data_IF_136377122112
#
_entry.id   IF_136377122112
#
_cell.length_a   1.000
_cell.length_b   1.000
_cell.length_c   1.000
_cell.angle_alpha   90.00
_cell.angle_beta   90.00
_cell.angle_gamma   90.00
#
_symmetry.space_group_name_H-M   'P 1'
#
loop_
_entity.id
_entity.type
_entity.pdbx_description
1 polymer ?
#
# COMPACT_ATOMS: atom_id res chain seq x y z
N UNK A 1 -19.89 -0.80 -15.69
CA UNK A 1 -20.04 0.30 -14.57
C UNK A 1 -18.31 0.51 -15.49
N UNK A 2 -18.48 2.23 -15.49
CA UNK A 2 -17.56 2.90 -16.46
C UNK A 2 -16.15 3.14 -15.15
N UNK A 3 -15.02 3.21 -15.59
CA UNK A 3 -14.04 3.53 -14.97
C UNK A 3 -13.34 4.67 -14.48
N UNK A 4 -14.61 5.77 -15.26
CA UNK A 4 -14.02 7.06 -14.51
C UNK A 4 -14.84 7.58 -13.04
N UNK A 5 -16.31 6.96 -13.36
CA UNK A 5 -17.07 7.34 -11.74
C UNK A 5 -16.57 6.44 -10.94
N UNK A 6 -14.78 5.48 -10.95
CA UNK A 6 -14.80 4.58 -9.52
C UNK A 6 -13.63 5.48 -9.10
N UNK A 7 -12.97 6.61 -10.09
CA UNK A 7 -11.99 7.26 -9.52
C UNK A 7 -12.36 8.75 -8.71
N UNK A 8 -13.65 9.70 -9.46
CA UNK A 8 -13.48 10.50 -7.92
C UNK A 8 -14.71 10.28 -7.17
N UNK A 9 -15.37 9.28 -7.29
CA UNK A 9 -16.09 8.72 -5.99
C UNK A 9 -15.30 7.93 -4.76
N UNK A 10 -14.43 7.41 -5.20
CA UNK A 10 -13.62 6.27 -4.55
C UNK A 10 -12.34 7.11 -4.09
N UNK A 11 -11.91 8.25 -4.63
CA UNK A 11 -11.11 9.55 -3.98
C UNK A 11 -11.59 10.21 -2.27
N UNK A 12 -12.88 10.37 -2.72
CA UNK A 12 -14.00 10.81 -2.01
C UNK A 12 -14.26 10.47 -0.76
N UNK A 13 -13.94 8.93 -0.87
CA UNK A 13 -14.71 7.76 -0.11
C UNK A 13 -13.29 7.54 0.90
N UNK A 14 -12.22 7.97 0.30
CA UNK A 14 -11.00 7.57 1.54
C UNK A 14 -9.89 8.81 1.66
N UNK A 15 -10.53 9.61 0.84
CA UNK A 15 -9.84 11.12 1.27
C UNK A 15 -11.28 11.98 1.80
N UNK A 16 -11.01 12.16 3.37
CA UNK A 16 -12.18 13.08 4.15
C UNK A 16 -12.10 14.50 3.40
N UNK A 17 -11.67 15.01 2.51
CA UNK A 17 -11.40 16.20 2.00
C UNK A 17 -11.02 16.32 0.31
N UNK A 18 -11.74 17.38 -0.83
CA UNK A 18 -10.58 16.82 -1.96
C UNK A 18 -9.41 16.76 -2.16
N UNK A 19 -8.60 16.16 -3.04
CA UNK A 19 -7.60 16.11 -3.06
C UNK A 19 -6.80 17.24 -3.35
N UNK A 20 -6.85 17.88 -3.80
CA UNK A 20 -5.85 19.43 -3.58
C UNK A 20 -5.80 20.25 -2.54
N UNK A 21 -6.91 20.15 -1.62
CA UNK A 21 -6.86 20.48 -0.19
C UNK A 21 -6.25 19.30 0.94
N UNK A 22 -6.01 18.22 0.68
CA UNK A 22 -5.75 16.88 1.13
C UNK A 22 -3.76 17.55 1.21
N UNK A 23 -3.67 17.64 -0.54
CA UNK A 23 -2.24 18.11 -0.59
C UNK A 23 -1.71 19.50 0.46
N UNK A 24 -2.44 20.14 0.78
CA UNK A 24 -2.07 21.66 1.96
C UNK A 24 -2.13 21.09 3.12
N UNK A 25 -2.19 19.87 3.63
CA UNK A 25 -2.08 19.31 4.84
C UNK A 25 -1.37 18.45 5.00
N UNK A 26 -0.06 17.73 4.07
CA UNK A 26 0.92 16.98 4.04
C UNK A 26 2.00 17.99 4.87
N UNK A 27 2.86 16.72 5.80
CA UNK A 27 3.59 17.16 6.72
C UNK A 27 4.73 17.42 5.66
N UNK A 28 5.73 18.48 5.97
CA UNK A 28 6.95 18.57 5.64
C UNK A 28 7.93 17.85 6.11
N UNK A 29 8.32 17.27 5.63
CA UNK A 29 9.19 16.31 6.09
C UNK A 29 10.77 16.32 6.03
N UNK A 30 10.90 17.41 4.79
CA UNK A 30 12.12 18.20 4.73
C UNK A 30 13.01 18.25 6.00
N UNK A 31 12.70 18.95 6.82
CA UNK A 31 13.43 19.52 7.65
C UNK A 31 13.85 18.21 8.72
N UNK A 32 13.62 17.04 8.54
CA UNK A 32 14.06 15.56 9.17
C UNK A 32 14.86 15.07 8.22
N UNK A 33 15.28 15.56 6.54
CA UNK A 33 16.11 14.99 5.78
C UNK A 33 17.57 14.88 6.20
N UNK A 34 17.93 15.85 7.20
CA UNK A 34 19.50 15.90 7.98
C UNK A 34 19.53 15.06 9.05
N UNK A 35 18.33 14.89 9.71
CA UNK A 35 18.22 13.77 10.74
C UNK A 35 19.35 12.43 10.31
N UNK A 36 19.11 12.19 8.75
CA UNK A 36 19.01 10.68 8.40
C UNK A 36 20.51 10.58 7.67
N UNK A 37 21.81 10.37 7.23
CA UNK A 37 22.51 9.74 6.53
C UNK A 37 22.30 9.15 5.67
N UNK A 38 23.62 9.53 4.23
CA UNK A 38 23.05 8.54 3.03
C UNK A 38 21.92 8.57 2.01
N UNK A 39 21.41 9.58 2.49
CA UNK A 39 20.43 9.97 2.04
C UNK A 39 18.65 9.14 1.88
N UNK A 40 18.92 8.75 3.30
CA UNK A 40 17.56 8.11 3.79
C UNK A 40 16.31 9.49 3.55
N UNK A 41 15.71 9.07 3.30
CA UNK A 41 14.07 10.00 3.58
C UNK A 41 12.90 8.82 3.82
N UNK A 42 11.91 9.42 4.66
CA UNK A 42 10.50 9.43 4.21
C UNK A 42 10.08 8.80 3.25
N UNK A 43 9.45 7.76 3.30
CA UNK A 43 8.43 6.92 2.43
C UNK A 43 7.16 7.28 2.39
N UNK A 44 6.75 7.63 1.69
CA UNK A 44 5.18 7.80 1.11
C UNK A 44 4.38 6.37 1.78
N UNK A 45 2.89 6.29 1.95
CA UNK A 45 2.15 5.27 1.93
C UNK A 45 1.09 5.39 1.87
N UNK A 46 0.91 4.85 0.63
CA UNK A 46 -0.14 4.78 -0.22
C UNK A 46 -1.61 4.12 0.64
N UNK A 47 -1.20 2.67 1.29
CA UNK A 47 -1.74 1.70 2.00
C UNK A 47 -1.54 1.26 2.99
N UNK A 48 -2.37 1.72 4.29
CA UNK A 48 -2.06 0.92 5.64
C UNK A 48 -3.20 0.58 6.48
N UNK A 49 -3.13 -0.53 6.63
CA UNK A 49 -4.10 -0.86 7.76
C UNK A 49 -3.84 -2.00 8.68
N UNK A 50 -4.93 -2.51 9.80
CA UNK A 50 -4.48 -3.13 11.22
C UNK A 50 -5.76 -3.95 10.70
N UNK A 51 -5.78 -5.48 11.27
CA UNK A 51 -7.13 -6.12 11.71
C UNK A 51 -6.19 -7.52 12.63
N UNK A 52 -6.74 -7.19 13.54
CA UNK A 52 -6.16 -8.48 14.43
C UNK A 52 -4.64 -8.63 14.99
N UNK A 53 -4.13 -7.24 14.87
CA UNK A 53 -2.69 -7.37 15.25
C UNK A 53 -1.62 -7.89 13.94
N UNK A 54 -2.39 -8.02 12.66
CA UNK A 54 -1.85 -8.21 11.35
C UNK A 54 -2.06 -6.68 10.49
N UNK A 55 -0.62 -6.53 9.91
CA UNK A 55 -0.82 -5.20 9.28
C UNK A 55 -0.53 -5.63 7.70
N UNK A 56 -1.14 -4.44 7.15
CA UNK A 56 -1.57 -4.26 5.37
C UNK A 56 -0.37 -3.42 5.09
N UNK A 57 0.08 -2.99 4.37
CA UNK A 57 0.77 -2.10 3.76
C UNK A 57 1.43 -2.01 2.21
N UNK A 58 0.54 -1.26 1.64
CA UNK A 58 0.08 -1.20 0.30
C UNK A 58 0.92 0.33 -0.37
N UNK A 59 1.77 -0.51 -1.24
CA UNK A 59 2.87 0.86 -2.06
C UNK A 59 2.58 0.84 -3.68
N UNK A 60 1.84 1.72 -3.87
CA UNK A 60 1.65 1.94 -5.47
C UNK A 60 2.69 2.73 -6.10
N UNK A 61 2.99 2.21 -7.43
CA UNK A 61 3.99 2.56 -8.38
C UNK A 61 3.15 3.15 -9.76
N UNK A 62 3.59 4.37 -10.36
CA UNK A 62 3.36 3.72 -11.64
C UNK A 62 4.14 2.98 -12.72
N UNK A 63 3.54 2.32 -13.49
CA UNK A 63 3.67 1.08 -14.56
C UNK A 63 5.10 1.45 -15.09
N UNK A 64 5.94 2.18 -15.06
CA UNK A 64 7.37 2.74 -15.26
C UNK A 64 8.07 3.19 -14.22
N UNK A 65 7.32 3.43 -12.95
CA UNK A 65 8.09 3.61 -12.02
C UNK A 65 9.01 2.29 -11.35
N UNK A 66 10.13 2.78 -10.82
CA UNK A 66 11.11 1.97 -9.86
C UNK A 66 10.74 2.00 -8.65
N UNK A 67 11.07 0.56 -7.72
CA UNK A 67 10.95 0.95 -6.30
C UNK A 67 12.54 1.51 -5.80
N UNK A 68 13.01 2.83 -5.37
CA UNK A 68 14.22 2.92 -4.75
C UNK A 68 15.18 1.76 -4.44
N UNK A 69 16.35 1.38 -4.23
CA UNK A 69 16.94 0.35 -3.82
C UNK A 69 16.75 0.49 -2.15
N UNK A 70 17.02 1.49 -1.42
CA UNK A 70 16.74 2.24 -0.01
C UNK A 70 14.83 1.51 0.08
N UNK A 71 14.43 2.08 -0.24
CA UNK A 71 12.99 2.16 -0.48
C UNK A 71 12.28 0.52 -0.34
N UNK A 72 13.02 -0.34 -0.83
CA UNK A 72 12.74 -1.67 -1.09
C UNK A 72 13.36 -2.39 -0.24
N UNK A 73 14.54 -2.49 0.34
CA UNK A 73 15.13 -2.64 1.57
C UNK A 73 14.39 -2.29 2.55
N UNK A 74 13.89 -1.52 3.11
CA UNK A 74 13.28 -1.38 3.92
C UNK A 74 12.06 -1.85 4.40
N UNK A 75 10.69 -1.68 3.17
CA UNK A 75 9.77 -3.03 2.68
C UNK A 75 10.23 -4.00 2.99
N UNK A 76 11.03 -4.97 2.03
CA UNK A 76 11.57 -6.20 2.50
C UNK A 76 12.06 -6.59 3.85
N UNK A 77 12.58 -5.59 4.63
CA UNK A 77 12.61 -5.52 6.09
C UNK A 77 11.75 -6.13 7.25
N UNK A 78 10.86 -4.87 6.22
CA UNK A 78 9.50 -4.38 7.15
C UNK A 78 8.79 -6.11 6.82
N UNK A 79 8.36 -6.87 5.79
CA UNK A 79 7.77 -7.95 5.16
C UNK A 79 8.61 -9.18 6.14
N UNK A 80 9.88 -9.43 6.60
CA UNK A 80 10.32 -10.07 7.27
C UNK A 80 9.93 -10.47 8.47
N UNK A 81 8.73 -9.24 9.41
CA UNK A 81 8.06 -9.41 10.59
C UNK A 81 6.85 -10.08 10.53
N UNK A 82 6.61 -11.22 11.01
CA UNK A 82 5.46 -11.94 10.84
C UNK A 82 3.75 -11.46 11.00
N UNK A 83 3.67 -10.39 11.09
CA UNK A 83 2.35 -9.48 11.49
C UNK A 83 2.68 -8.65 10.36
N UNK A 84 3.38 -8.76 9.04
CA UNK A 84 3.96 -7.60 8.05
C UNK A 84 3.10 -8.02 6.74
N UNK A 85 2.43 -7.91 6.08
CA UNK A 85 2.22 -8.56 4.77
C UNK A 85 2.12 -6.72 3.85
N UNK A 86 3.70 -6.67 3.28
CA UNK A 86 3.76 -5.78 2.39
C UNK A 86 3.36 -6.23 0.70
N UNK A 87 2.50 -5.20 0.32
CA UNK A 87 2.66 -5.30 -0.83
C UNK A 87 3.21 -3.95 -1.89
N UNK A 88 3.69 -4.16 -2.93
CA UNK A 88 3.91 -3.22 -4.21
C UNK A 88 2.82 -4.02 -5.44
N UNK A 89 2.36 -2.98 -5.35
CA UNK A 89 2.17 -3.24 -6.90
C UNK A 89 1.94 -2.17 -8.10
N UNK A 90 1.63 -2.60 -9.38
CA UNK A 90 2.39 -1.31 -10.68
C UNK A 90 0.62 -1.12 -11.31
N UNK A 91 0.38 0.26 -11.44
CA UNK A 91 -0.56 0.85 -12.09
C UNK A 91 -1.29 2.05 -12.74
N UNK A 92 -1.87 2.65 -12.37
CA UNK A 92 -1.96 4.37 -13.25
C UNK A 92 -2.91 5.39 -12.02
N UNK A 93 -2.23 5.56 -11.09
CA UNK A 93 -3.16 6.22 -10.01
C UNK A 93 -3.93 7.34 -10.65
N UNK A 94 -5.18 7.82 -10.06
CA UNK A 94 -5.01 7.21 -8.56
C UNK A 94 -6.83 5.85 -8.75
N UNK A 95 -6.72 5.27 -9.92
CA UNK A 95 -7.46 4.24 -10.32
C UNK A 95 -6.85 2.67 -10.10
N UNK A 96 -7.19 1.89 -8.99
CA UNK A 96 -6.74 0.99 -8.51
C UNK A 96 -6.97 -0.37 -10.06
N UNK A 97 -7.74 -0.23 -10.45
CA UNK A 97 -8.42 -0.87 -11.99
C UNK A 97 -7.45 -1.28 -12.56
N UNK A 98 -6.85 0.05 -12.68
CA UNK A 98 -5.20 -0.03 -13.84
C UNK A 98 -3.95 -0.88 -12.91
N UNK A 99 -4.13 -1.99 -12.24
CA UNK A 99 -2.90 -2.61 -11.95
C UNK A 99 -2.76 -3.86 -12.61
N UNK A 100 -1.76 -4.00 -13.24
CA UNK A 100 -1.29 -4.99 -13.93
C UNK A 100 -0.19 -5.88 -13.19
N UNK A 101 0.73 -5.31 -12.52
CA UNK A 101 1.46 -6.17 -11.50
C UNK A 101 1.86 -6.11 -10.21
N UNK A 102 1.73 -7.02 -9.27
CA UNK A 102 1.87 -7.03 -8.24
C UNK A 102 2.63 -7.59 -6.89
N UNK A 103 3.55 -7.45 -6.25
CA UNK A 103 4.27 -8.34 -5.27
C UNK A 103 3.99 -8.51 -3.75
N UNK A 104 3.57 -9.18 -3.10
CA UNK A 104 4.06 -9.67 -1.78
C UNK A 104 5.23 -10.09 -1.72
N UNK A 105 6.18 -8.85 -0.73
CA UNK A 105 7.18 -8.62 -0.79
C UNK A 105 8.21 -10.11 -0.02
N UNK A 106 8.86 -10.31 -0.79
CA UNK A 106 9.69 -11.86 0.26
C UNK A 106 8.66 -13.35 0.20
N UNK A 107 7.57 -12.95 -1.09
CA UNK A 107 6.80 -14.63 -1.09
C UNK A 107 6.77 -14.72 -2.84
N UNK A 108 5.85 -13.56 -3.57
CA UNK A 108 5.78 -13.66 -4.72
C UNK A 108 5.68 -12.38 -5.44
N UNK A 109 5.68 -12.93 -6.58
CA UNK A 109 5.56 -11.73 -8.00
C UNK A 109 4.02 -12.06 -8.40
N UNK A 110 3.50 -11.05 -9.10
CA UNK A 110 2.03 -11.73 -10.07
C UNK A 110 1.89 -10.65 -11.14
N UNK A 111 1.74 -11.37 -12.24
CA UNK A 111 1.15 -10.36 -13.24
C UNK A 111 -0.37 -11.13 -13.17
N UNK A 112 -0.96 -9.89 -13.11
CA UNK A 112 -2.33 -10.42 -12.50
C UNK A 112 -3.35 -9.10 -13.01
N UNK A 113 -4.51 -9.22 -13.01
CA UNK A 113 -5.08 -8.35 -12.92
C UNK A 113 -5.98 -7.67 -11.70
N UNK A 114 -6.52 -6.41 -11.59
CA UNK A 114 -6.47 -5.73 -10.68
C UNK A 114 -7.96 -6.57 -9.89
N UNK A 115 -8.81 -7.49 -10.54
CA UNK A 115 -9.74 -8.51 -9.39
C UNK A 115 -8.61 -9.69 -8.84
N UNK A 116 -8.01 -9.83 -9.95
CA UNK A 116 -6.87 -10.99 -8.90
C UNK A 116 -6.26 -10.23 -7.23
N UNK A 117 -5.70 -9.02 -7.78
CA UNK A 117 -4.99 -8.16 -6.26
C UNK A 117 -6.20 -7.82 -5.58
N UNK A 118 -7.19 -7.72 -5.94
CA UNK A 118 -8.53 -7.69 -5.25
C UNK A 118 -9.18 -8.66 -4.44
N UNK A 119 -9.10 -9.93 -5.21
CA UNK A 119 -9.27 -11.40 -3.80
C UNK A 119 -8.20 -11.70 -3.46
N UNK A 120 -6.94 -10.87 -3.38
CA UNK A 120 -6.00 -11.65 -2.55
C UNK A 120 -6.44 -10.85 -0.98
N UNK A 121 -6.53 -9.33 -1.04
CA UNK A 121 -6.53 -8.62 -0.17
C UNK A 121 -7.95 -9.26 0.66
N UNK A 122 -9.49 -9.15 -0.09
CA UNK A 122 -9.47 -10.13 0.44
C UNK A 122 -9.77 -11.44 1.29
N UNK A 123 -9.04 -12.21 0.82
CA UNK A 123 -8.45 -13.35 1.71
C UNK A 123 -7.54 -12.90 2.87
N UNK A 124 -6.48 -12.00 2.34
CA UNK A 124 -6.14 -11.44 3.75
C UNK A 124 -6.73 -11.29 4.23
N UNK A 125 -7.82 -10.36 4.60
CA UNK A 125 -8.92 -9.69 5.71
C UNK A 125 -9.25 -11.04 6.17
N UNK A 126 -9.91 -11.62 5.59
CA UNK A 126 -10.23 -12.97 5.84
C UNK A 126 -9.27 -13.71 7.08
N UNK A 127 -8.48 -14.30 6.54
CA UNK A 127 -7.48 -14.66 7.33
C UNK A 127 -7.23 -14.11 8.38
N UNK A 128 -7.05 -12.66 8.38
CA UNK A 128 -6.78 -11.78 9.64
C UNK A 128 -7.65 -11.64 10.44
N UNK A 129 -8.83 -11.49 10.24
CA UNK A 129 -10.22 -11.87 11.28
C UNK A 129 -10.14 -13.24 12.11
N UNK A 130 -10.05 -14.40 11.19
CA UNK A 130 -9.61 -15.66 11.86
C UNK A 130 -9.13 -15.73 13.36
N UNK A 131 -7.63 -15.24 13.44
CA UNK A 131 -6.69 -14.82 14.22
C UNK A 131 -7.46 -14.41 15.25
N UNK A 132 -8.22 -13.34 15.64
CA UNK A 132 -8.86 -13.33 17.00
C UNK A 132 -9.57 -14.10 17.52
N UNK A 133 -10.18 -14.75 16.94
CA UNK A 133 -11.24 -15.87 17.53
C UNK A 133 -10.39 -17.16 18.38
N UNK A 134 -9.29 -17.51 17.76
CA UNK A 134 -8.15 -18.86 18.24
C UNK A 134 -7.39 -17.91 19.50
N UNK A 135 -6.83 -16.50 19.53
CA UNK A 135 -6.66 -15.79 20.69
C UNK A 135 -7.63 -15.59 21.84
N UNK A 136 -8.95 -16.26 22.01
CA UNK A 136 -9.76 -15.55 23.13
C UNK A 136 -10.15 -17.16 23.72
N UNK A 137 -9.89 -18.42 23.17
CA UNK A 137 -10.30 -19.69 23.91
C UNK A 137 -8.84 -20.37 24.41
#
# INVERSE_FOLDING_TARGET
MNSETLSKDGLNKNLRMPPEEYAKKLWDWTPLNDCFERGIRFTDVDGFVEVNHHFLLLEGKSKDAFLPRGQRMALERLAKLSQFTVIVFKGGPPNLSTVTEWEVLGKKKHKGSFQEFFNFIHKWFIWAEKDNIRNKG
#
